data_IF_466744400791
#
_entry.id   IF_466744400791
#
_cell.length_a   1.000
_cell.length_b   1.000
_cell.length_c   1.000
_cell.angle_alpha   90.00
_cell.angle_beta   90.00
_cell.angle_gamma   90.00
#
_symmetry.space_group_name_H-M   'P 1'
#
loop_
_entity.id
_entity.type
_entity.pdbx_description
1 polymer ?
#
# COMPACT_ATOMS: atom_id res chain seq x y z
N UNK A 1 -24.91 -1.73 12.05
CA UNK A 1 -24.85 -3.11 11.17
C UNK A 1 -24.60 -3.88 12.30
N UNK A 2 -25.34 -4.69 13.02
CA UNK A 2 -24.43 -5.69 13.98
C UNK A 2 -23.47 -6.26 13.42
N UNK A 3 -21.72 -6.45 13.46
CA UNK A 3 -21.41 -7.57 12.71
C UNK A 3 -21.42 -9.03 13.76
N UNK A 4 -22.08 -9.96 13.05
CA UNK A 4 -22.21 -11.18 13.29
C UNK A 4 -20.91 -11.84 13.59
N UNK A 5 -20.63 -13.00 14.49
CA UNK A 5 -19.96 -13.91 14.83
C UNK A 5 -18.65 -14.42 13.78
N UNK A 6 -19.59 -14.51 12.28
CA UNK A 6 -18.71 -15.19 11.55
C UNK A 6 -18.12 -13.55 10.47
N UNK A 7 -18.26 -12.44 11.05
CA UNK A 7 -17.75 -11.67 10.42
C UNK A 7 -16.58 -10.98 11.18
N UNK A 8 -16.56 -11.16 12.42
CA UNK A 8 -15.65 -11.39 13.46
C UNK A 8 -14.56 -12.68 13.21
N UNK A 9 -14.76 -13.51 12.75
CA UNK A 9 -14.12 -14.81 12.76
C UNK A 9 -13.21 -14.71 11.48
N UNK A 10 -13.72 -14.16 10.31
CA UNK A 10 -13.29 -14.07 9.31
C UNK A 10 -12.29 -12.42 9.56
N UNK A 11 -12.33 -11.26 10.26
CA UNK A 11 -11.32 -10.27 10.18
C UNK A 11 -10.05 -10.94 11.01
N UNK A 12 -10.49 -11.72 12.22
CA UNK A 12 -9.67 -12.47 12.97
C UNK A 12 -8.51 -13.56 12.24
N UNK A 13 -9.10 -14.13 11.15
CA UNK A 13 -8.83 -15.21 10.42
C UNK A 13 -7.66 -14.44 9.54
N UNK A 14 -8.22 -13.08 8.90
CA UNK A 14 -7.52 -11.92 8.33
C UNK A 14 -6.18 -11.38 9.04
N UNK A 15 -5.95 -11.39 10.06
CA UNK A 15 -4.79 -10.73 10.32
C UNK A 15 -3.93 -11.99 11.49
N UNK A 16 -4.75 -12.92 11.56
CA UNK A 16 -3.35 -14.33 11.65
C UNK A 16 -3.00 -15.01 10.43
N UNK A 17 -3.72 -14.56 9.32
CA UNK A 17 -3.15 -15.23 8.09
C UNK A 17 -1.70 -14.18 8.30
N UNK A 18 -1.46 -12.74 7.71
CA UNK A 18 -0.83 -11.88 8.02
C UNK A 18 0.05 -12.09 8.80
N UNK A 19 -0.01 -11.76 9.76
CA UNK A 19 1.07 -12.42 11.22
C UNK A 19 1.64 -14.03 10.81
N UNK A 20 1.01 -15.12 10.69
CA UNK A 20 1.48 -15.85 10.21
C UNK A 20 2.38 -16.22 8.96
N UNK A 21 2.07 -15.15 7.77
CA UNK A 21 3.15 -14.55 6.63
C UNK A 21 4.47 -14.15 7.09
N UNK A 22 4.39 -13.16 8.10
CA UNK A 22 5.11 -12.00 8.89
C UNK A 22 6.33 -13.46 9.67
N UNK A 23 5.76 -14.10 10.59
CA UNK A 23 6.28 -15.16 10.96
C UNK A 23 7.15 -15.82 9.87
N UNK A 24 6.73 -16.55 9.01
CA UNK A 24 7.71 -17.07 8.12
C UNK A 24 8.72 -16.62 7.80
N UNK A 25 8.54 -15.57 6.96
CA UNK A 25 9.88 -15.08 6.42
C UNK A 25 10.77 -14.45 7.38
N UNK A 26 10.54 -13.94 8.85
CA UNK A 26 11.10 -13.45 9.63
C UNK A 26 12.84 -14.12 9.34
N UNK A 27 13.06 -15.23 9.16
CA UNK A 27 14.45 -16.00 9.12
C UNK A 27 15.08 -15.44 7.82
N UNK A 28 14.19 -15.45 6.79
CA UNK A 28 14.88 -14.60 5.70
C UNK A 28 15.03 -12.99 5.82
N UNK A 29 14.56 -12.30 6.69
CA UNK A 29 14.70 -11.15 6.44
C UNK A 29 15.62 -10.67 7.25
N UNK A 30 15.94 -11.76 8.15
CA UNK A 30 17.34 -11.71 9.05
C UNK A 30 18.94 -11.55 8.47
N UNK A 31 18.89 -12.01 7.29
CA UNK A 31 20.04 -12.51 6.61
C UNK A 31 21.07 -11.74 6.27
N UNK A 32 20.30 -10.03 5.85
CA UNK A 32 20.96 -9.15 5.39
C UNK A 32 20.30 -7.58 5.37
N UNK A 33 20.83 -6.56 4.96
CA UNK A 33 20.36 -5.43 4.95
C UNK A 33 19.69 -5.49 3.61
N UNK A 34 20.17 -6.14 2.68
CA UNK A 34 19.64 -6.29 1.16
C UNK A 34 18.87 -7.03 1.00
N UNK A 35 18.02 -8.46 2.12
CA UNK A 35 17.99 -9.34 1.96
C UNK A 35 15.96 -8.88 2.50
N UNK A 36 16.80 -8.13 3.24
CA UNK A 36 15.57 -7.08 4.35
C UNK A 36 14.93 -6.10 3.47
N UNK A 37 15.53 -5.07 2.62
CA UNK A 37 15.31 -3.49 1.82
C UNK A 37 14.80 -4.52 0.51
N UNK A 38 15.54 -5.79 -0.19
CA UNK A 38 15.73 -5.55 -1.35
C UNK A 38 14.93 -7.08 -1.71
N UNK A 39 14.94 -7.99 -0.53
CA UNK A 39 14.75 -9.14 -1.08
C UNK A 39 15.79 -9.50 -1.38
N UNK A 40 16.86 -9.90 -1.74
CA UNK A 40 17.50 -9.94 -2.35
C UNK A 40 17.77 -10.28 -3.96
N UNK A 41 16.72 -8.98 -4.63
CA UNK A 41 16.88 -8.79 -6.02
C UNK A 41 16.32 -9.93 -6.87
N UNK A 42 15.90 -10.65 -5.59
CA UNK A 42 15.26 -12.53 -6.73
C UNK A 42 14.03 -11.92 -7.15
N UNK A 43 13.24 -11.48 -6.50
CA UNK A 43 11.69 -11.21 -6.44
C UNK A 43 11.10 -11.49 -7.85
N UNK A 44 10.33 -12.54 -8.26
CA UNK A 44 9.83 -12.46 -9.66
C UNK A 44 8.75 -11.60 -9.50
N UNK A 45 9.09 -11.35 -10.76
CA UNK A 45 8.02 -9.74 -11.90
C UNK A 45 6.57 -9.82 -11.48
N UNK A 46 5.90 -11.02 -11.58
CA UNK A 46 4.57 -10.93 -11.51
C UNK A 46 3.92 -10.60 -9.73
N UNK A 47 4.72 -11.01 -8.95
CA UNK A 47 4.83 -10.73 -7.15
C UNK A 47 4.98 -9.08 -6.91
N UNK A 48 6.35 -8.90 -7.72
CA UNK A 48 6.64 -7.26 -7.38
C UNK A 48 5.57 -6.17 -8.01
N UNK A 49 4.95 -6.65 -9.52
CA UNK A 49 3.88 -6.23 -9.70
C UNK A 49 2.43 -6.34 -9.19
N UNK A 50 2.09 -7.13 -8.90
CA UNK A 50 1.23 -7.53 -7.70
C UNK A 50 0.94 -6.47 -6.57
N UNK A 51 2.04 -6.88 -6.01
CA UNK A 51 2.38 -5.62 -4.42
C UNK A 51 2.67 -4.37 -5.16
N UNK A 52 3.05 -3.81 -5.68
CA UNK A 52 3.01 -2.44 -6.44
C UNK A 52 1.59 -1.62 -6.76
N UNK A 53 0.68 -2.66 -7.31
CA UNK A 53 -0.59 -2.28 -7.58
C UNK A 53 -1.40 -2.38 -6.02
N UNK A 54 -0.91 -3.80 -5.37
CA UNK A 54 -1.75 -3.28 -4.26
C UNK A 54 -1.69 -2.63 -3.37
N UNK A 55 -0.03 -1.67 -3.12
CA UNK A 55 0.13 -0.64 -2.59
C UNK A 55 -0.53 0.65 -2.78
N UNK A 56 -1.05 0.36 -4.21
CA UNK A 56 -1.93 1.99 -4.34
C UNK A 56 -3.18 1.62 -4.00
N UNK A 57 -3.58 0.39 -4.04
CA UNK A 57 -5.08 0.01 -3.60
C UNK A 57 -5.20 0.08 -2.14
N UNK A 58 -4.51 0.96 -1.47
CA UNK A 58 -5.05 1.90 -0.04
C UNK A 58 -6.53 2.21 0.74
N UNK A 59 -7.00 2.36 1.72
CA UNK A 59 -8.12 2.66 1.89
C UNK A 59 -9.24 4.27 1.15
N UNK A 60 -8.33 5.16 1.00
CA UNK A 60 -8.82 6.18 0.50
C UNK A 60 -8.82 6.13 -0.96
N UNK A 61 -7.52 5.51 -1.59
CA UNK A 61 -7.92 5.29 -3.34
C UNK A 61 -9.27 4.89 -3.51
N UNK A 62 -9.86 3.90 -2.96
CA UNK A 62 -10.89 3.60 -3.48
C UNK A 62 -12.62 4.93 -3.23
N UNK A 63 -12.36 5.18 -1.95
CA UNK A 63 -12.61 6.20 -1.78
C UNK A 63 -12.86 7.99 -2.56
N UNK A 64 -12.11 7.94 -2.84
CA UNK A 64 -11.58 9.11 -3.84
C UNK A 64 -12.08 8.61 -5.61
N UNK A 65 -11.57 7.57 -5.93
CA UNK A 65 -12.46 7.42 -6.63
C UNK A 65 -13.84 6.73 -7.35
N UNK A 66 -14.52 6.52 -6.51
CA UNK A 66 -15.44 6.50 -6.66
C UNK A 66 -16.86 8.31 -6.27
N UNK A 67 -16.10 8.72 -5.76
CA UNK A 67 -16.53 10.23 -5.09
C UNK A 67 -16.05 10.77 -6.62
N UNK A 68 -14.76 10.27 -7.41
CA UNK A 68 -14.42 11.42 -8.81
C UNK A 68 -15.84 11.04 -9.99
N UNK A 69 -16.07 9.65 -9.93
CA UNK A 69 -17.41 9.36 -10.68
C UNK A 69 -18.46 9.10 -10.42
N UNK A 70 -18.93 9.65 -9.07
CA UNK A 70 -20.19 9.81 -8.54
C UNK A 70 -20.48 11.10 -8.93
N UNK A 71 -19.26 12.18 -8.91
CA UNK A 71 -19.55 13.77 -9.17
C UNK A 71 -19.65 13.78 -10.91
N UNK A 72 -18.45 13.13 -11.46
CA UNK A 72 -17.90 13.65 -12.88
C UNK A 72 -18.67 12.73 -13.80
N UNK A 73 -19.11 11.46 -13.39
CA UNK A 73 -19.74 10.47 -13.98
C UNK A 73 -18.27 9.55 -14.00
N UNK A 74 -18.19 8.52 -15.29
CA UNK A 74 -17.31 7.51 -15.34
C UNK A 74 -15.98 8.29 -15.90
N UNK A 75 -16.02 9.24 -17.11
CA UNK A 75 -15.30 10.23 -17.59
C UNK A 75 -14.36 10.64 -16.35
N UNK A 76 -14.62 11.35 -15.12
CA UNK A 76 -14.01 11.80 -13.96
C UNK A 76 -12.71 10.43 -13.63
N UNK A 77 -12.87 9.40 -13.83
CA UNK A 77 -11.72 8.56 -13.93
C UNK A 77 -10.86 8.55 -14.79
N UNK A 78 -10.75 9.51 -16.02
CA UNK A 78 -9.24 9.92 -16.87
C UNK A 78 -8.33 10.56 -15.88
N UNK A 79 -9.04 11.29 -14.73
CA UNK A 79 -8.07 11.83 -13.98
C UNK A 79 -6.61 11.10 -13.82
N UNK A 80 -7.12 9.83 -12.86
CA UNK A 80 -6.44 9.01 -12.16
C UNK A 80 -5.89 8.04 -13.65
N UNK A 81 -6.76 7.84 -14.68
CA UNK A 81 -5.97 7.18 -15.69
C UNK A 81 -5.10 7.73 -17.11
N UNK A 82 -4.76 8.74 -16.75
CA UNK A 82 -3.62 9.84 -16.96
C UNK A 82 -2.22 9.06 -16.48
N UNK A 83 -2.10 8.85 -15.21
CA UNK A 83 -1.07 8.52 -14.72
C UNK A 83 -0.35 7.12 -15.33
N UNK A 84 -1.07 6.66 -15.95
CA UNK A 84 -0.76 5.07 -17.03
C UNK A 84 0.04 5.37 -18.07
N UNK A 85 0.13 6.89 -18.43
CA UNK A 85 1.20 6.81 -19.56
C UNK A 85 1.93 7.52 -19.38
N UNK A 86 2.24 8.15 -17.96
CA UNK A 86 3.65 8.44 -17.03
C UNK A 86 4.20 6.83 -16.72
N UNK A 87 3.74 6.10 -16.21
CA UNK A 87 3.71 4.51 -15.73
C UNK A 87 4.75 3.95 -16.71
N UNK A 88 3.79 3.94 -18.01
CA UNK A 88 4.47 3.73 -19.10
C UNK A 88 5.67 4.10 -19.35
N UNK A 89 6.04 5.08 -19.70
CA UNK A 89 7.50 5.80 -20.11
C UNK A 89 8.08 5.31 -18.91
N UNK A 90 7.54 5.64 -17.37
CA UNK A 90 8.84 4.92 -16.43
C UNK A 90 9.55 3.80 -16.71
N UNK A 91 8.64 2.42 -17.47
CA UNK A 91 9.13 1.39 -17.30
C UNK A 91 9.73 1.38 -18.37
N UNK A 92 9.33 1.79 -19.74
CA UNK A 92 10.06 1.69 -21.28
C UNK A 92 11.87 2.35 -21.48
N UNK A 93 11.56 3.72 -20.15
CA UNK A 93 12.77 4.55 -20.37
C UNK A 93 13.50 4.35 -19.19
N UNK A 94 13.05 4.28 -17.75
CA UNK A 94 13.89 4.10 -16.87
C UNK A 94 14.26 3.36 -16.19
N UNK A 95 12.85 2.30 -16.25
CA UNK A 95 13.21 1.08 -15.83
C UNK A 95 14.38 0.15 -15.69
N UNK A 96 15.50 0.53 -17.05
CA UNK A 96 16.37 -0.15 -17.00
C UNK A 96 17.55 0.49 -16.12
N UNK A 97 17.90 1.95 -16.43
CA UNK A 97 18.53 2.97 -15.95
C UNK A 97 18.51 2.57 -14.17
N UNK A 98 17.03 2.43 -13.76
CA UNK A 98 17.19 2.44 -12.31
C UNK A 98 18.06 1.08 -12.05
N UNK A 99 17.34 -0.30 -12.78
CA UNK A 99 17.91 -1.20 -11.89
C UNK A 99 19.81 -1.55 -12.62
N UNK A 100 20.39 -0.70 -13.58
CA UNK A 100 21.68 -0.55 -13.30
C UNK A 100 22.58 0.48 -12.39
N UNK A 101 21.25 1.35 -11.88
CA UNK A 101 22.00 2.11 -10.42
C UNK A 101 22.41 1.82 -9.80
N UNK A 102 21.27 0.09 -9.33
CA UNK A 102 22.06 -0.50 -8.17
C UNK A 102 21.96 0.33 -7.06
N UNK A 103 20.74 1.78 -6.45
CA UNK A 103 20.62 2.23 -5.71
C UNK A 103 19.86 1.20 -4.14
N UNK A 104 19.73 1.50 -3.23
CA UNK A 104 18.88 0.85 -2.40
C UNK A 104 17.77 1.70 -2.22
N UNK A 105 18.03 3.60 -2.40
CA UNK A 105 16.71 4.17 -2.08
C UNK A 105 17.17 4.90 -3.23
N UNK A 106 15.51 5.38 -3.67
CA UNK A 106 15.68 6.41 -4.06
C UNK A 106 16.48 7.81 -4.26
N UNK A 107 16.63 8.48 -3.02
CA UNK A 107 17.34 9.56 -2.87
C UNK A 107 18.98 9.17 -2.98
N UNK A 108 19.24 8.35 -2.70
CA UNK A 108 20.46 7.92 -3.28
C UNK A 108 21.28 7.88 -4.68
N UNK A 109 20.57 8.15 -5.18
CA UNK A 109 20.78 8.04 -7.18
C UNK A 109 20.85 9.53 -7.11
N UNK A 110 20.03 10.61 -6.32
CA UNK A 110 21.06 11.90 -6.52
C UNK A 110 22.62 11.87 -6.53
N UNK A 111 23.14 11.59 -5.35
CA UNK A 111 24.11 11.43 -4.76
C UNK A 111 25.35 10.98 -5.78
N UNK A 112 24.85 9.40 -6.78
CA UNK A 112 25.10 8.80 -7.78
C UNK A 112 25.13 9.80 -9.05
N UNK A 113 23.94 10.88 -9.38
CA UNK A 113 24.26 11.32 -10.58
C UNK A 113 24.70 12.98 -10.22
N UNK A 114 24.92 13.69 -9.26
CA UNK A 114 25.53 14.79 -9.10
C UNK A 114 26.72 14.89 -8.37
N UNK A 115 27.16 14.02 -7.92
CA UNK A 115 28.46 13.71 -6.74
C UNK A 115 28.83 15.20 -5.81
N UNK A 116 29.47 14.81 -4.74
CA UNK A 116 30.34 15.51 -4.07
C UNK A 116 28.67 16.34 -2.80
N UNK A 117 29.64 17.25 -2.40
CA UNK A 117 28.86 17.54 -0.75
C UNK A 117 28.01 18.14 -0.91
N UNK A 118 27.21 19.15 -2.40
CA UNK A 118 26.14 19.63 -2.48
C UNK A 118 25.27 18.58 -2.80
N UNK A 119 25.77 17.58 -3.34
CA UNK A 119 24.65 16.20 -3.61
C UNK A 119 24.50 15.45 -2.16
N UNK A 120 25.47 15.19 -1.18
CA UNK A 120 25.23 14.56 -0.12
C UNK A 120 24.33 15.49 0.77
N UNK A 121 24.35 16.81 1.14
CA UNK A 121 23.77 17.96 1.62
C UNK A 121 21.89 17.48 0.86
N UNK A 122 21.95 17.43 -0.39
CA UNK A 122 20.26 17.52 -1.20
C UNK A 122 20.17 16.24 -0.76
N UNK A 123 20.88 15.09 -0.59
CA UNK A 123 20.59 13.49 -0.16
C UNK A 123 20.06 13.75 1.07
N UNK A 124 20.48 13.86 2.40
CA UNK A 124 20.25 14.26 3.41
C UNK A 124 18.94 15.11 4.07
N UNK A 125 19.09 16.31 3.12
CA UNK A 125 17.85 16.94 3.09
C UNK A 125 16.49 16.10 2.53
N UNK A 126 16.57 15.77 1.37
CA UNK A 126 15.46 15.33 0.81
C UNK A 126 15.25 13.82 1.55
N UNK A 127 15.76 13.15 2.45
CA UNK A 127 15.70 11.99 3.12
C UNK A 127 14.40 12.47 4.39
N UNK A 128 14.87 13.68 4.80
CA UNK A 128 14.12 14.26 5.95
C UNK A 128 13.37 14.40 5.81
N UNK A 129 12.91 15.41 4.73
CA UNK A 129 11.77 16.07 3.58
C UNK A 129 10.87 14.91 3.52
N UNK A 130 10.92 14.04 3.02
CA UNK A 130 10.54 13.02 2.05
C UNK A 130 9.95 11.95 3.31
N UNK A 131 10.84 11.79 3.89
CA UNK A 131 10.31 10.68 5.28
C UNK A 131 9.99 10.81 6.08
N UNK A 132 9.92 12.49 6.67
CA UNK A 132 9.19 13.33 8.12
C UNK A 132 7.91 13.58 7.48
N UNK A 133 7.85 15.30 6.88
CA UNK A 133 6.82 15.73 6.37
C UNK A 133 5.91 15.63 5.20
N UNK A 134 6.35 14.50 4.55
CA UNK A 134 5.51 14.47 3.23
C UNK A 134 4.82 12.89 3.77
N UNK A 135 5.80 11.81 4.50
CA UNK A 135 5.41 10.39 4.57
C UNK A 135 4.10 10.99 5.90
N UNK A 136 4.51 11.88 7.06
CA UNK A 136 3.42 12.22 8.05
C UNK A 136 2.07 12.60 7.51
N UNK A 137 2.59 13.24 5.81
CA UNK A 137 0.99 14.10 5.34
C UNK A 137 -0.17 13.12 4.82
N UNK A 138 1.02 12.04 4.25
CA UNK A 138 0.06 11.17 3.50
C UNK A 138 -0.36 9.91 4.79
N UNK A 139 0.09 9.36 5.56
CA UNK A 139 0.06 8.86 6.47
C UNK A 139 -1.31 9.20 7.42
N UNK A 140 -1.23 10.72 7.52
CA UNK A 140 -2.28 11.52 8.15
C UNK A 140 -3.64 11.40 7.07
N UNK A 141 -3.53 11.39 6.15
CA UNK A 141 -4.57 11.45 4.97
C UNK A 141 -5.18 9.83 4.80
N UNK A 142 -4.16 8.88 4.67
CA UNK A 142 -5.34 7.23 5.00
C UNK A 142 -5.73 6.73 6.30
N UNK A 143 -4.82 7.59 7.35
CA UNK A 143 -5.78 7.35 8.26
C UNK A 143 -6.89 7.88 8.55
N UNK A 144 -6.81 8.76 8.23
CA UNK A 144 -8.35 9.63 7.94
C UNK A 144 -9.38 9.20 7.29
N UNK A 145 -8.94 8.61 5.94
CA UNK A 145 -9.69 7.67 5.11
C UNK A 145 -9.98 6.44 5.94
N UNK A 146 -9.01 5.98 7.15
CA UNK A 146 -9.57 4.17 7.89
C UNK A 146 -10.40 4.76 8.83
N UNK A 147 -10.39 5.62 9.59
CA UNK A 147 -11.12 6.33 10.44
C UNK A 147 -12.55 6.74 10.33
N UNK A 148 -12.90 7.25 8.79
CA UNK A 148 -14.34 7.37 8.29
C UNK A 148 -14.96 5.86 8.36
N UNK A 149 -14.37 5.35 7.51
CA UNK A 149 -14.70 3.86 7.27
C UNK A 149 -15.10 3.10 8.78
N UNK A 150 -14.37 2.99 9.89
CA UNK A 150 -14.51 2.58 10.97
C UNK A 150 -15.82 3.05 11.63
N UNK A 151 -15.85 4.27 11.61
CA UNK A 151 -17.12 5.25 12.34
C UNK A 151 -18.17 4.59 11.70
N UNK A 152 -18.32 4.87 10.27
CA UNK A 152 -19.31 4.50 9.56
C UNK A 152 -20.03 2.64 9.40
N UNK A 153 -18.80 1.93 9.53
CA UNK A 153 -19.50 0.52 9.55
C UNK A 153 -19.36 -0.12 11.30
N UNK A 154 -18.06 0.33 12.04
CA UNK A 154 -19.35 -0.27 13.45
C UNK A 154 -19.47 0.79 14.26
N UNK A 155 -20.29 2.04 13.78
CA UNK A 155 -20.99 2.91 14.65
C UNK A 155 -20.35 3.53 15.64
N UNK A 156 -18.90 3.39 15.86
CA UNK A 156 -17.97 3.82 16.69
C UNK A 156 -17.49 5.16 17.03
N UNK A 157 -17.12 5.75 18.38
CA UNK A 157 -16.84 7.58 18.13
C UNK A 157 -15.44 7.83 17.54
N UNK A 158 -15.14 8.50 16.98
CA UNK A 158 -13.70 9.00 16.35
C UNK A 158 -12.62 8.79 16.83
N UNK A 159 -12.77 9.26 18.11
CA UNK A 159 -11.75 8.23 19.37
C UNK A 159 -11.59 6.89 19.20
N UNK A 160 -12.69 6.25 19.37
CA UNK A 160 -12.56 4.87 19.35
C UNK A 160 -11.84 4.23 17.84
N UNK A 161 -12.42 4.71 16.66
CA UNK A 161 -11.88 4.44 15.74
C UNK A 161 -10.68 4.95 15.97
N UNK A 162 -9.74 5.97 15.98
CA UNK A 162 -8.48 6.49 16.30
C UNK A 162 -8.05 5.33 16.78
N UNK A 163 -8.30 4.89 17.92
CA UNK A 163 -7.29 3.55 18.70
C UNK A 163 -7.55 2.67 18.22
N UNK A 164 -8.42 2.46 17.35
CA UNK A 164 -8.28 0.72 16.65
C UNK A 164 -7.41 1.10 15.29
N UNK A 165 -7.37 2.20 15.19
CA UNK A 165 -6.23 2.46 13.76
C UNK A 165 -4.82 2.31 14.19
N UNK A 166 -4.73 2.71 15.24
CA UNK A 166 -3.30 3.09 15.97
C UNK A 166 -3.12 1.68 16.21
N UNK A 167 -3.56 0.82 16.89
CA UNK A 167 -3.42 -0.83 17.21
C UNK A 167 -3.55 -1.34 15.92
N UNK A 168 -4.00 -1.49 15.03
CA UNK A 168 -4.01 -1.83 13.54
C UNK A 168 -2.66 -1.54 12.77
N UNK A 169 -2.55 -0.02 12.91
CA UNK A 169 -0.72 -0.11 12.27
C UNK A 169 0.30 -0.42 13.04
N UNK A 170 0.18 -0.52 14.54
CA UNK A 170 1.26 -1.43 15.70
C UNK A 170 1.45 -2.55 15.05
N UNK A 171 0.27 -3.41 15.25
CA UNK A 171 0.40 -4.54 14.37
C UNK A 171 0.93 -4.75 13.42
N UNK A 172 0.32 -4.14 11.95
CA UNK A 172 1.00 -4.02 11.01
C UNK A 172 2.30 -3.82 10.20
N UNK A 173 3.12 -2.59 11.08
CA UNK A 173 3.84 -2.20 11.12
C UNK A 173 4.93 -3.02 11.61
N UNK A 174 4.66 -3.36 12.88
CA UNK A 174 5.54 -4.67 13.88
C UNK A 174 5.48 -6.33 12.33
N UNK A 175 4.48 -6.77 12.22
CA UNK A 175 4.93 -7.51 11.30
C UNK A 175 5.81 -7.81 10.09
N UNK A 176 5.35 -6.33 9.59
CA UNK A 176 6.22 -5.80 8.39
C UNK A 176 7.55 -5.63 8.52
N UNK A 177 8.21 -5.08 9.35
CA UNK A 177 9.29 -4.91 10.27
C UNK A 177 9.99 -6.27 10.67
N UNK A 178 9.44 -7.24 11.22
CA UNK A 178 9.97 -8.84 11.33
C UNK A 178 9.99 -9.42 9.98
N UNK A 179 9.30 -9.29 8.97
CA UNK A 179 9.25 -9.89 7.82
C UNK A 179 9.60 -10.02 6.61
N UNK A 180 10.56 -8.38 6.26
CA UNK A 180 11.09 -7.63 5.87
C UNK A 180 9.98 -7.48 4.17
N UNK A 181 11.14 -7.34 2.94
CA UNK A 181 10.08 -6.53 1.64
C UNK A 181 9.34 -8.00 1.46
N UNK A 182 9.78 -9.35 1.71
CA UNK A 182 9.46 -10.74 0.96
C UNK A 182 8.44 -11.18 2.10
N UNK A 183 7.92 -10.66 3.07
CA UNK A 183 6.91 -11.18 3.47
C UNK A 183 5.98 -9.81 3.44
N UNK A 184 6.23 -8.64 3.32
CA UNK A 184 5.30 -6.98 2.81
C UNK A 184 4.53 -8.06 0.76
N UNK A 185 5.50 -8.25 0.42
CA UNK A 185 5.05 -8.96 -0.98
C UNK A 185 4.17 -10.06 -1.02
N UNK A 186 4.60 -10.76 0.18
CA UNK A 186 3.34 -12.15 0.05
C UNK A 186 2.21 -11.63 0.10
N UNK A 187 2.19 -11.05 1.55
CA UNK A 187 0.72 -10.51 2.25
C UNK A 187 0.18 -9.52 1.35
N UNK A 188 0.97 -8.88 0.69
CA UNK A 188 -0.06 -7.79 -0.37
C UNK A 188 -0.63 -8.58 -1.66
N UNK A 189 0.01 -9.77 -1.92
CA UNK A 189 -0.74 -10.47 -2.92
C UNK A 189 -2.04 -11.28 -2.23
N UNK A 190 -1.80 -11.77 -1.41
CA UNK A 190 -3.15 -12.24 -0.60
C UNK A 190 -3.85 -11.13 -0.30
N UNK A 191 -3.36 -10.24 -0.05
CA UNK A 191 -4.49 -9.08 0.35
C UNK A 191 -5.02 -8.44 -1.33
N UNK A 192 -4.45 -8.02 -2.17
CA UNK A 192 -4.30 -7.95 -3.48
C UNK A 192 -5.99 -8.91 -3.89
N UNK A 193 -5.68 -10.17 -3.81
CA UNK A 193 -6.76 -11.41 -4.45
C UNK A 193 -7.99 -11.55 -3.05
N UNK A 194 -7.87 -10.92 -2.10
CA UNK A 194 -9.12 -10.81 -1.63
C UNK A 194 -9.54 -9.66 -1.39
N UNK A 195 -9.47 -8.30 -1.93
CA UNK A 195 -9.39 -7.12 -1.99
C UNK A 195 -10.20 -6.70 -3.61
N UNK A 196 -9.35 -7.40 -4.56
CA UNK A 196 -10.24 -8.01 -6.06
C UNK A 196 -11.94 -9.15 -5.98
N UNK A 197 -11.35 -9.61 -5.45
CA UNK A 197 -12.61 -10.49 -5.07
C UNK A 197 -14.14 -10.00 -4.05
N UNK A 198 -13.37 -8.89 -3.52
CA UNK A 198 -14.75 -8.44 -2.58
C UNK A 198 -15.14 -7.25 -3.18
N UNK A 199 -14.62 -6.32 -4.03
CA UNK A 199 -14.75 -5.08 -5.30
C UNK A 199 -15.80 -5.79 -6.27
N UNK A 200 -15.54 -7.40 -6.81
CA UNK A 200 -15.89 -7.44 -8.00
C UNK A 200 -17.84 -8.20 -7.33
N UNK A 201 -17.34 -8.84 -6.14
CA UNK A 201 -18.46 -9.64 -5.47
C UNK A 201 -19.59 -8.03 -5.16
N UNK A 202 -18.86 -6.55 -4.52
CA UNK A 202 -19.85 -5.95 -4.04
C UNK A 202 -20.32 -4.84 -5.33
N UNK A 203 -19.58 -4.90 -6.55
CA UNK A 203 -19.84 -5.05 -7.59
C UNK A 203 -21.24 -5.24 -8.70
N UNK A 204 -21.22 -6.57 -8.85
CA UNK A 204 -22.41 -7.63 -9.27
C UNK A 204 -23.57 -7.49 -8.15
N UNK A 205 -23.76 -7.35 -6.47
CA UNK A 205 -24.03 -7.17 -5.56
C UNK A 205 -25.02 -5.53 -6.08
N UNK A 206 -23.98 -4.04 -6.17
CA UNK A 206 -24.46 -3.52 -6.69
C UNK A 206 -25.48 -3.19 -7.61
N UNK A 207 -25.20 -3.54 -8.43
CA UNK A 207 -26.20 -4.00 -10.22
C UNK A 207 -27.10 -4.41 -9.87
N UNK A 208 -27.37 -5.38 -9.05
CA UNK A 208 -28.47 -6.06 -8.62
C UNK A 208 -29.45 -5.39 -8.29
N UNK A 209 -28.70 -4.48 -7.10
CA UNK A 209 -29.92 -3.71 -5.98
C UNK A 209 -30.33 -2.97 -7.11
N UNK A 210 -29.57 -2.07 -8.32
CA UNK A 210 -30.27 -1.34 -8.97
C UNK A 210 -31.21 -1.64 -9.79
N UNK A 211 -31.45 -2.95 -9.85
CA UNK A 211 -32.41 -3.11 -10.70
C UNK A 211 -31.61 -3.97 -12.19
N UNK A 212 -30.43 -3.68 -12.61
CA UNK A 212 -29.78 -4.41 -13.43
C UNK A 212 -28.71 -3.64 -13.70
N UNK A 213 -28.57 -3.19 -15.46
CA UNK A 213 -27.38 -2.39 -16.19
C UNK A 213 -28.73 -2.32 -17.17
#
# INVERSE_FOLDING_TARGET
MQLTWIDWAAIASYFLLNFAVGLYYRSRAGKSVSEFFLSGRNVPWWLAGTSMVATTFAADTPLAVTGMVARGGIAGNWLWWSFVASGMLTVFLYARLWRRSGVMTDIEFAELRYSGKPAAFLRGFRALYLGIPINCIILGWVNLAMVEILMLVLGVSRLRALLIVIAMIALTSSISTMSGLWGVLVTDLIQFVIKMSMVTVLAFAAIHAVGGM
#
